data_IF_327763551749
#
_entry.id   IF_327763551749
#
_cell.length_a   1.000
_cell.length_b   1.000
_cell.length_c   1.000
_cell.angle_alpha   90.00
_cell.angle_beta   90.00
_cell.angle_gamma   90.00
#
_symmetry.space_group_name_H-M   'P 1'
#
loop_
_entity.id
_entity.type
_entity.pdbx_description
1 polymer ?
#
# COMPACT_ATOMS: atom_id res chain seq x y z
N UNK A 1 -7.86 5.54 -26.22
CA UNK A 1 -7.78 4.48 -27.16
C UNK A 1 -8.84 3.20 -26.94
N UNK A 2 -9.28 2.92 -27.02
CA UNK A 2 -10.14 1.48 -26.57
C UNK A 2 -10.08 0.60 -27.87
N UNK A 3 -9.52 -0.59 -27.12
CA UNK A 3 -9.33 -2.23 -27.64
C UNK A 3 -10.23 -3.05 -27.07
N UNK A 4 -10.85 -3.21 -28.20
CA UNK A 4 -12.07 -4.74 -28.47
C UNK A 4 -11.06 -6.49 -27.63
N UNK A 5 -11.48 -6.85 -26.92
CA UNK A 5 -10.77 -8.26 -26.63
C UNK A 5 -12.24 -8.85 -26.43
N UNK A 6 -12.38 -10.27 -26.69
CA UNK A 6 -12.91 -11.65 -26.38
C UNK A 6 -12.81 -11.90 -25.10
N UNK A 7 -13.76 -12.12 -23.88
CA UNK A 7 -12.75 -12.95 -22.50
C UNK A 7 -14.15 -13.87 -22.29
N UNK A 8 -14.28 -15.34 -21.18
CA UNK A 8 -14.67 -16.13 -20.98
C UNK A 8 -14.95 -15.23 -19.45
N UNK A 9 -16.46 -14.91 -19.24
CA UNK A 9 -16.74 -14.44 -17.57
C UNK A 9 -17.67 -15.31 -17.09
N UNK A 10 -17.31 -16.09 -15.98
CA UNK A 10 -18.81 -17.02 -15.23
C UNK A 10 -19.82 -16.48 -15.55
N UNK A 11 -20.98 -17.08 -15.31
CA UNK A 11 -22.37 -16.51 -15.52
C UNK A 11 -23.20 -15.87 -14.78
N UNK A 12 -22.63 -16.03 -13.08
CA UNK A 12 -22.63 -15.25 -11.88
C UNK A 12 -21.65 -13.67 -12.03
N UNK A 13 -21.17 -14.02 -12.44
CA UNK A 13 -20.38 -12.52 -12.94
C UNK A 13 -21.21 -11.82 -13.83
N UNK A 14 -21.59 -12.13 -14.83
CA UNK A 14 -22.73 -11.87 -15.76
C UNK A 14 -23.65 -11.19 -15.31
N UNK A 15 -24.41 -12.25 -14.39
CA UNK A 15 -25.45 -11.46 -14.07
C UNK A 15 -25.75 -10.85 -13.16
N UNK A 16 -24.52 -10.18 -12.29
CA UNK A 16 -23.73 -9.06 -11.44
C UNK A 16 -23.66 -8.04 -12.35
N UNK A 17 -23.28 -8.08 -13.41
CA UNK A 17 -22.20 -7.39 -14.32
C UNK A 17 -24.09 -6.44 -14.91
N UNK A 18 -24.70 -7.54 -15.12
CA UNK A 18 -26.15 -7.22 -15.99
C UNK A 18 -27.13 -6.07 -14.85
N UNK A 19 -26.82 -6.76 -13.56
CA UNK A 19 -27.62 -5.72 -12.52
C UNK A 19 -27.51 -4.41 -12.30
N UNK A 20 -26.00 -4.30 -12.34
CA UNK A 20 -24.90 -2.91 -11.52
C UNK A 20 -24.68 -2.20 -12.87
N UNK A 21 -24.75 -2.65 -13.92
CA UNK A 21 -24.63 -2.05 -15.73
C UNK A 21 -25.34 -2.28 -16.74
N UNK A 22 -26.87 -1.67 -17.03
CA UNK A 22 -27.41 -1.43 -18.04
C UNK A 22 -26.75 -1.37 -19.19
N UNK A 23 -27.42 -1.45 -20.45
CA UNK A 23 -26.86 -1.13 -21.34
C UNK A 23 -26.12 0.05 -22.34
N UNK A 24 -24.83 -1.04 -22.56
CA UNK A 24 -23.34 0.14 -23.05
C UNK A 24 -22.68 0.43 -21.66
N UNK A 25 -22.62 0.32 -20.42
CA UNK A 25 -21.64 0.36 -19.58
C UNK A 25 -21.18 -0.54 -18.86
N UNK A 26 -21.72 -1.58 -19.30
CA UNK A 26 -20.45 -3.48 -19.45
C UNK A 26 -19.04 -3.12 -19.27
N UNK A 27 -18.57 -2.59 -20.24
CA UNK A 27 -17.24 -2.39 -20.79
C UNK A 27 -16.61 -1.19 -19.73
N UNK A 28 -17.49 -0.34 -19.25
CA UNK A 28 -17.03 0.93 -18.44
C UNK A 28 -16.54 0.18 -16.89
N UNK A 29 -17.61 -0.25 -16.85
CA UNK A 29 -17.73 -1.08 -15.37
C UNK A 29 -16.47 -2.15 -15.24
N UNK A 30 -16.01 -3.15 -16.26
CA UNK A 30 -15.31 -4.05 -16.20
C UNK A 30 -13.88 -2.99 -16.30
N UNK A 31 -13.66 -1.95 -16.73
CA UNK A 31 -12.52 -1.53 -16.84
C UNK A 31 -12.17 -0.69 -15.40
N UNK A 32 -13.35 -0.44 -14.82
CA UNK A 32 -13.13 0.24 -13.61
C UNK A 32 -13.04 -1.06 -12.71
N UNK A 33 -13.63 -2.14 -12.69
CA UNK A 33 -13.01 -3.28 -11.50
C UNK A 33 -11.66 -3.03 -11.69
N UNK A 34 -11.50 -3.69 -13.38
CA UNK A 34 -9.78 -3.93 -13.31
C UNK A 34 -8.74 -3.22 -12.63
N UNK A 35 -8.88 -1.73 -12.80
CA UNK A 35 -8.45 -0.99 -12.65
C UNK A 35 -7.92 -0.77 -10.80
N UNK A 36 -9.27 -1.05 -10.54
CA UNK A 36 -9.82 -0.91 -9.17
C UNK A 36 -9.24 -1.95 -8.64
N UNK A 37 -9.18 -3.35 -8.81
CA UNK A 37 -8.45 -4.74 -8.24
C UNK A 37 -6.48 -4.20 -8.63
N UNK A 38 -6.36 -3.65 -9.53
CA UNK A 38 -4.73 -3.72 -9.87
C UNK A 38 -4.27 -2.50 -8.99
N UNK A 39 -5.22 -1.75 -8.65
CA UNK A 39 -4.64 -0.72 -7.72
C UNK A 39 -4.38 -1.20 -6.29
N UNK A 40 -6.00 -1.64 -5.97
CA UNK A 40 -6.18 -2.43 -4.23
C UNK A 40 -4.71 -3.82 -4.09
N UNK A 41 -4.74 -4.44 -5.41
CA UNK A 41 -3.59 -5.33 -4.79
C UNK A 41 -2.46 -5.13 -4.98
N UNK A 42 -1.79 -3.49 -5.99
CA UNK A 42 -0.32 -3.01 -5.58
C UNK A 42 -0.55 -2.35 -4.39
N UNK A 43 -1.39 -1.38 -3.79
CA UNK A 43 -1.22 -1.28 -2.44
C UNK A 43 -0.96 -2.77 -0.92
N UNK A 44 -1.92 -3.75 -1.36
CA UNK A 44 -1.87 -4.50 -0.23
C UNK A 44 -0.29 -5.52 -0.48
N UNK A 45 -0.08 -5.30 -1.76
CA UNK A 45 1.77 -5.83 -2.05
C UNK A 45 2.91 -5.12 -1.90
N UNK A 46 2.71 -3.67 -1.62
CA UNK A 46 3.05 -2.94 -1.31
C UNK A 46 3.87 -3.07 0.46
N UNK A 47 2.24 -3.25 1.07
CA UNK A 47 2.86 -3.46 2.91
C UNK A 47 3.50 -5.03 2.70
N UNK A 48 3.16 -5.81 2.25
CA UNK A 48 3.51 -7.18 2.45
C UNK A 48 5.46 -7.09 2.14
N UNK A 49 5.35 -6.41 1.02
CA UNK A 49 6.94 -5.87 0.15
C UNK A 49 7.72 -5.21 1.51
N UNK A 50 7.50 -4.27 1.92
CA UNK A 50 7.87 -3.60 3.02
C UNK A 50 8.08 -4.37 4.41
N UNK A 51 7.07 -4.75 4.77
CA UNK A 51 7.21 -5.67 6.05
C UNK A 51 8.31 -6.88 5.62
N UNK A 52 8.53 -7.32 4.25
CA UNK A 52 9.63 -8.64 4.14
C UNK A 52 10.50 -8.17 3.88
N UNK A 53 11.22 -7.12 3.71
CA UNK A 53 12.49 -6.04 3.42
C UNK A 53 12.78 -5.85 4.40
N UNK A 54 11.74 -4.88 5.58
CA UNK A 54 12.31 -4.61 7.25
C UNK A 54 12.61 -5.87 7.70
N UNK A 55 11.95 -7.23 7.51
CA UNK A 55 12.45 -8.46 8.24
C UNK A 55 13.94 -8.88 7.30
N UNK A 56 13.55 -8.79 6.55
CA UNK A 56 15.36 -9.37 5.67
C UNK A 56 16.56 -8.66 6.42
N UNK A 57 16.13 -6.97 6.65
CA UNK A 57 17.14 -6.40 6.91
C UNK A 57 17.03 -5.76 8.33
N UNK A 58 16.45 -6.90 9.31
CA UNK A 58 15.87 -6.28 11.12
C UNK A 58 17.70 -6.29 11.19
N UNK A 59 18.35 -7.70 11.31
CA UNK A 59 19.53 -7.80 11.83
C UNK A 59 20.74 -6.63 11.77
N UNK A 60 20.87 -6.65 10.16
CA UNK A 60 21.67 -4.76 9.87
C UNK A 60 21.55 -4.12 10.54
N UNK A 61 20.53 -3.28 10.39
CA UNK A 61 19.75 -2.30 10.68
C UNK A 61 19.20 -2.15 12.32
N UNK A 62 19.59 -3.35 13.09
CA UNK A 62 19.93 -2.99 14.28
C UNK A 62 21.82 -3.15 15.05
N UNK A 63 22.03 -3.34 14.19
CA UNK A 63 23.54 -3.50 13.95
C UNK A 63 23.87 -2.21 13.68
N UNK A 64 23.33 -1.33 12.24
CA UNK A 64 24.21 0.36 12.75
C UNK A 64 23.21 0.81 13.74
N UNK A 65 21.87 0.60 14.09
CA UNK A 65 21.37 1.33 15.49
C UNK A 65 22.57 1.51 16.48
N UNK A 66 22.64 0.27 16.91
CA UNK A 66 23.71 0.00 17.76
C UNK A 66 24.84 0.67 17.88
N UNK A 67 25.83 0.65 16.51
CA UNK A 67 27.27 1.42 16.71
C UNK A 67 26.80 2.96 16.48
N UNK A 68 25.60 3.70 16.22
CA UNK A 68 25.11 4.71 16.70
C UNK A 68 24.45 5.73 17.72
N UNK A 69 23.84 4.56 18.18
CA UNK A 69 23.45 4.43 19.46
C UNK A 69 23.85 5.50 20.39
N UNK A 70 25.12 5.77 21.22
CA UNK A 70 25.70 6.96 21.59
C UNK A 70 25.67 8.04 21.12
N UNK A 71 25.71 8.46 20.15
CA UNK A 71 25.89 10.04 19.25
C UNK A 71 24.41 10.43 19.20
N UNK A 72 23.20 9.37 18.98
CA UNK A 72 21.99 9.83 18.75
C UNK A 72 21.49 10.25 20.06
N UNK A 73 21.78 9.63 21.12
CA UNK A 73 21.39 9.91 22.87
C UNK A 73 21.85 11.19 23.01
N UNK A 74 23.46 11.35 23.01
CA UNK A 74 23.76 12.63 22.89
C UNK A 74 23.46 13.75 22.30
N UNK A 75 22.96 13.67 20.96
CA UNK A 75 22.46 14.57 20.36
C UNK A 75 20.67 14.85 20.76
N UNK A 76 19.97 13.86 20.82
CA UNK A 76 19.01 13.72 21.50
C UNK A 76 18.75 14.89 22.82
N UNK A 77 20.01 14.44 23.70
CA UNK A 77 19.73 14.86 25.22
C UNK A 77 19.65 16.45 25.25
N UNK A 78 21.01 17.22 24.05
CA UNK A 78 20.66 18.62 24.06
C UNK A 78 20.44 19.00 23.38
N UNK A 79 18.91 18.35 22.43
CA UNK A 79 17.90 18.80 21.53
C UNK A 79 16.52 19.23 22.41
N UNK A 80 16.63 18.54 23.84
CA UNK A 80 15.54 18.67 24.70
C UNK A 80 15.55 19.76 25.34
N UNK A 81 14.42 21.12 25.00
CA UNK A 81 13.93 21.88 25.56
C UNK A 81 13.83 21.94 27.21
N UNK A 82 14.02 23.13 27.94
CA UNK A 82 14.14 23.18 29.25
C UNK A 82 12.65 23.08 29.53
N UNK A 83 11.73 22.11 30.66
CA UNK A 83 10.47 22.31 30.56
C UNK A 83 10.22 23.66 31.07
N UNK A 84 9.03 24.00 30.46
CA UNK A 84 8.40 25.32 30.84
C UNK A 84 7.59 25.89 31.97
N UNK A 85 8.47 26.51 32.82
CA UNK A 85 8.15 26.29 34.14
C UNK A 85 6.62 27.07 34.26
N UNK A 86 5.62 26.44 34.46
CA UNK A 86 4.51 27.10 34.73
C UNK A 86 4.34 28.06 35.37
N UNK A 87 3.78 29.06 35.51
CA UNK A 87 4.19 30.14 36.69
C UNK A 87 2.40 30.51 37.40
#
# INVERSE_FOLDING_TARGET
MNKRINVVLPVETVKVLDRVAPRGNRSRLISEAVLHYVESRAKNNLADRLKAGALANARRDLEIAQEWFSLDEEAWRRAKPAPRRTR
#
